data_IF_270341269555
#
_entry.id   IF_270341269555
#
_cell.length_a   1.000
_cell.length_b   1.000
_cell.length_c   1.000
_cell.angle_alpha   90.00
_cell.angle_beta   90.00
_cell.angle_gamma   90.00
#
_symmetry.space_group_name_H-M   'P 1'
#
loop_
_entity.id
_entity.type
_entity.pdbx_description
1 polymer ?
#
# COMPACT_ATOMS: atom_id res chain seq x y z
N UNK A 1 15.06 31.51 -17.01
CA UNK A 1 15.76 30.27 -16.38
C UNK A 1 14.59 29.50 -15.54
N UNK A 2 14.75 28.19 -16.35
CA UNK A 2 13.78 27.49 -16.08
C UNK A 2 13.36 26.94 -14.52
N UNK A 3 12.15 27.12 -14.54
CA UNK A 3 11.55 26.83 -13.05
C UNK A 3 11.28 24.87 -13.01
N UNK A 4 12.18 24.21 -12.40
CA UNK A 4 11.54 23.11 -12.29
C UNK A 4 10.56 22.88 -11.42
N UNK A 5 9.43 22.88 -12.49
CA UNK A 5 8.31 22.42 -11.86
C UNK A 5 8.13 21.16 -10.97
N UNK A 6 7.67 20.81 -9.95
CA UNK A 6 8.00 20.08 -8.93
C UNK A 6 6.81 19.12 -9.04
N UNK A 7 6.98 17.97 -9.80
CA UNK A 7 5.72 16.92 -9.57
C UNK A 7 5.84 15.94 -8.71
N UNK A 8 6.64 16.38 -7.69
CA UNK A 8 6.66 15.94 -6.47
C UNK A 8 5.40 15.12 -6.04
N UNK A 9 5.13 13.96 -5.10
CA UNK A 9 4.09 13.73 -4.33
C UNK A 9 4.77 14.23 -2.74
N UNK A 10 3.51 14.88 -2.14
CA UNK A 10 3.79 15.87 -0.48
C UNK A 10 4.33 14.55 0.05
N UNK A 11 5.53 14.91 1.16
CA UNK A 11 5.75 14.29 1.88
C UNK A 11 5.82 15.15 3.36
N UNK A 12 4.59 14.41 4.05
CA UNK A 12 4.30 14.99 5.38
C UNK A 12 5.32 14.05 6.52
N UNK A 13 6.14 15.02 7.54
CA UNK A 13 6.57 14.06 8.78
C UNK A 13 5.46 14.11 9.82
N UNK A 14 5.59 12.94 10.67
CA UNK A 14 4.59 13.05 11.49
C UNK A 14 5.55 13.65 12.90
N UNK A 15 5.08 14.24 13.74
CA UNK A 15 6.02 14.43 14.81
C UNK A 15 6.09 13.64 15.77
N UNK A 16 7.70 13.15 16.41
CA UNK A 16 7.52 12.33 17.19
C UNK A 16 7.53 13.08 18.83
N UNK A 17 7.08 13.83 18.78
CA UNK A 17 6.54 14.59 20.42
C UNK A 17 5.05 14.63 20.14
N UNK A 18 3.87 13.44 21.54
CA UNK A 18 3.12 13.72 21.74
C UNK A 18 2.30 14.96 22.13
N UNK A 19 3.07 15.87 22.72
CA UNK A 19 2.06 17.06 22.87
C UNK A 19 2.04 18.06 21.33
N UNK A 20 2.73 17.61 20.50
CA UNK A 20 2.37 18.41 19.19
C UNK A 20 1.56 17.37 17.84
N UNK A 21 1.02 16.35 18.77
CA UNK A 21 0.05 15.84 18.09
C UNK A 21 -1.68 15.51 19.14
N UNK A 22 -1.20 17.02 20.31
CA UNK A 22 -2.76 17.62 21.03
C UNK A 22 -3.24 18.03 20.18
N UNK A 23 -4.72 17.64 19.95
CA UNK A 23 -5.75 18.17 18.82
C UNK A 23 -6.23 19.14 18.98
N UNK A 24 -5.56 20.45 19.03
CA UNK A 24 -5.74 21.64 19.13
C UNK A 24 -4.46 22.68 18.89
N UNK A 25 -3.58 22.36 19.32
CA UNK A 25 -1.93 22.81 18.74
C UNK A 25 -2.25 23.53 17.46
N UNK A 26 -0.92 24.70 17.62
CA UNK A 26 -0.87 25.03 16.00
C UNK A 26 -0.13 24.35 15.17
N UNK A 27 0.49 23.29 15.57
CA UNK A 27 1.49 22.34 15.19
C UNK A 27 1.06 21.30 14.68
N UNK A 28 -0.42 20.89 15.16
CA UNK A 28 -1.79 19.71 14.69
C UNK A 28 -2.34 20.40 13.75
N UNK A 29 -2.63 21.92 13.57
CA UNK A 29 -3.77 22.31 12.84
C UNK A 29 -2.89 22.38 11.58
N UNK A 30 -1.60 22.71 11.56
CA UNK A 30 -0.78 22.73 10.61
C UNK A 30 -0.55 21.92 9.51
N UNK A 31 0.06 20.72 10.76
CA UNK A 31 -0.42 18.99 10.14
C UNK A 31 -1.33 18.31 9.48
N UNK A 32 -3.03 19.12 9.70
CA UNK A 32 -3.98 18.76 9.53
C UNK A 32 -4.36 19.62 8.21
N UNK A 33 -3.81 20.50 7.90
CA UNK A 33 -3.90 21.71 7.03
C UNK A 33 -3.38 21.11 5.74
N UNK A 34 -2.09 20.36 6.17
CA UNK A 34 -0.58 19.75 5.23
C UNK A 34 -1.53 18.61 4.64
N UNK A 35 -1.70 17.45 5.65
CA UNK A 35 -3.01 16.43 4.70
C UNK A 35 -4.02 17.23 4.31
N UNK A 36 -4.61 17.87 4.35
CA UNK A 36 -5.55 18.26 3.54
C UNK A 36 -5.35 18.88 2.35
N UNK A 37 -4.49 19.81 2.39
CA UNK A 37 -4.14 19.81 0.85
C UNK A 37 -3.49 18.95 0.13
N UNK A 38 -2.70 18.09 0.47
CA UNK A 38 -2.08 17.06 0.03
C UNK A 38 -3.14 16.38 -0.60
N UNK A 39 -4.36 16.02 -0.32
CA UNK A 39 -5.57 15.37 -0.28
C UNK A 39 -6.19 15.63 -1.61
N UNK A 40 -6.63 17.05 -1.58
CA UNK A 40 -7.22 17.90 -2.33
C UNK A 40 -6.28 18.12 -3.15
N UNK A 41 -5.24 18.28 -3.40
CA UNK A 41 -4.71 18.47 -4.34
C UNK A 41 -3.55 17.61 -5.08
N UNK A 42 -3.56 16.42 -4.34
CA UNK A 42 -2.78 14.99 -5.02
C UNK A 42 -3.26 13.75 -5.17
N UNK A 43 -4.27 13.97 -4.19
CA UNK A 43 -5.21 12.41 -3.92
C UNK A 43 -4.36 11.53 -3.27
N UNK A 44 -2.85 11.37 -3.07
CA UNK A 44 -1.80 10.84 -2.09
C UNK A 44 -0.80 11.69 -1.62
N UNK A 45 -0.08 11.24 -0.30
CA UNK A 45 0.94 12.02 0.61
C UNK A 45 1.99 10.70 0.71
N UNK A 46 3.06 11.04 0.78
CA UNK A 46 4.02 10.08 1.52
C UNK A 46 4.08 10.33 2.94
N UNK A 47 4.36 9.86 4.01
CA UNK A 47 4.55 9.73 5.57
C UNK A 47 5.68 9.53 6.39
N UNK A 48 6.73 10.17 6.45
CA UNK A 48 7.57 9.92 7.52
C UNK A 48 7.04 9.75 8.85
N UNK A 49 7.73 8.70 9.40
CA UNK A 49 7.67 8.32 10.84
C UNK A 49 8.34 8.06 11.53
N UNK A 50 9.45 8.53 12.02
CA UNK A 50 11.05 8.37 12.53
C UNK A 50 10.51 7.12 13.53
N UNK A 51 9.20 7.34 14.46
CA UNK A 51 9.50 6.40 15.48
C UNK A 51 9.26 4.86 15.11
N UNK A 52 8.91 4.71 13.46
CA UNK A 52 9.16 3.42 13.38
C UNK A 52 10.59 2.75 12.72
N UNK A 53 11.10 2.30 13.93
CA UNK A 53 12.26 1.94 13.27
C UNK A 53 12.54 0.71 11.94
N UNK A 54 13.67 0.77 11.83
CA UNK A 54 14.12 0.54 10.37
C UNK A 54 14.40 -1.24 10.59
N UNK A 55 14.59 -1.22 11.99
CA UNK A 55 14.74 -2.99 12.45
C UNK A 55 12.87 -3.25 12.17
N UNK A 56 12.21 -2.55 12.89
CA UNK A 56 10.62 -3.27 12.78
C UNK A 56 9.93 -3.18 10.86
N UNK A 57 10.65 -2.16 10.22
CA UNK A 57 10.22 -2.89 9.03
C UNK A 57 10.73 -3.88 8.25
N UNK A 58 11.89 -3.88 8.66
CA UNK A 58 12.54 -5.45 7.88
C UNK A 58 11.98 -6.57 8.97
N UNK A 59 11.52 -6.85 10.15
CA UNK A 59 10.87 -7.90 10.72
C UNK A 59 9.67 -7.98 10.34
N UNK A 60 9.38 -6.77 10.07
CA UNK A 60 7.47 -6.97 9.13
C UNK A 60 7.81 -7.74 8.04
N UNK A 61 8.95 -7.12 7.16
CA UNK A 61 8.83 -7.73 5.64
C UNK A 61 9.70 -9.13 5.83
N UNK A 62 10.55 -9.48 7.13
CA UNK A 62 10.64 -10.81 6.58
C UNK A 62 9.21 -11.66 7.08
N UNK A 63 7.90 -11.33 8.04
CA UNK A 63 7.13 -11.71 8.30
C UNK A 63 6.18 -12.13 7.46
N UNK A 64 5.78 -11.01 6.59
CA UNK A 64 5.23 -11.06 5.52
C UNK A 64 5.59 -12.07 4.32
N UNK A 65 7.06 -11.83 4.36
CA UNK A 65 7.39 -12.98 3.37
C UNK A 65 7.55 -14.26 3.23
N UNK A 66 6.83 -14.93 4.91
CA UNK A 66 7.09 -16.19 5.19
C UNK A 66 5.95 -17.24 4.87
N UNK A 67 4.93 -16.38 4.24
CA UNK A 67 3.13 -17.30 3.89
C UNK A 67 3.92 -17.63 2.27
N UNK A 68 4.94 -16.40 1.65
CA UNK A 68 4.96 -16.90 0.05
C UNK A 68 6.05 -18.08 0.14
N UNK A 69 7.01 -18.61 0.77
CA UNK A 69 7.65 -19.58 0.91
C UNK A 69 7.01 -20.71 1.29
N UNK A 70 5.90 -21.05 1.35
CA UNK A 70 5.16 -22.26 1.75
C UNK A 70 4.87 -22.78 0.48
N UNK A 71 4.64 -24.28 0.37
CA UNK A 71 4.27 -25.20 -0.73
C UNK A 71 3.21 -24.64 -1.57
N UNK A 72 3.07 -24.65 -2.32
CA UNK A 72 1.77 -24.22 -3.35
C UNK A 72 0.63 -25.00 -2.82
N UNK A 73 0.42 -26.23 -2.47
CA UNK A 73 -0.71 -26.74 -1.91
C UNK A 73 -1.51 -25.55 -0.50
N UNK A 74 -0.44 -26.20 0.36
CA UNK A 74 -0.29 -25.27 1.94
C UNK A 74 -1.24 -23.56 1.47
N UNK A 75 -0.14 -23.21 0.54
CA UNK A 75 -1.37 -21.74 -0.33
C UNK A 75 -2.54 -21.68 -0.35
N UNK A 76 -2.92 -22.22 -1.46
CA UNK A 76 -4.05 -23.01 -1.92
C UNK A 76 -5.28 -23.26 -0.97
N UNK A 77 -4.77 -23.65 0.59
CA UNK A 77 -5.65 -23.81 1.37
C UNK A 77 -6.55 -22.45 2.09
N UNK A 78 -5.71 -21.68 2.18
CA UNK A 78 -6.34 -20.42 1.97
C UNK A 78 -7.12 -19.43 1.27
N UNK A 79 -8.42 -20.03 1.47
CA UNK A 79 -9.96 -20.35 0.86
C UNK A 79 -10.63 -19.15 1.13
N UNK A 80 -11.37 -18.77 -0.40
CA UNK A 80 -11.62 -17.09 -0.52
C UNK A 80 -12.87 -17.49 -0.07
N UNK A 81 -13.43 -16.81 1.53
CA UNK A 81 -14.91 -16.49 2.11
C UNK A 81 -15.46 -15.42 1.08
N UNK A 82 -14.42 -14.31 0.80
CA UNK A 82 -15.30 -13.27 0.38
C UNK A 82 -14.41 -12.63 -1.30
N UNK A 83 -14.88 -11.63 -1.65
CA UNK A 83 -13.80 -10.94 -2.76
C UNK A 83 -12.45 -10.33 -1.97
N UNK A 84 -11.43 -10.65 -2.72
CA UNK A 84 -10.08 -9.78 -2.54
C UNK A 84 -9.20 -11.08 -1.51
N UNK A 85 -10.38 -12.08 -0.53
CA UNK A 85 -9.51 -12.74 0.06
C UNK A 85 -9.15 -13.89 0.30
N UNK A 86 -8.16 -14.65 0.72
CA UNK A 86 -7.85 -15.88 0.38
C UNK A 86 -6.14 -15.77 -0.26
N UNK A 87 -5.46 -16.69 -0.88
CA UNK A 87 -4.58 -16.74 -1.64
C UNK A 87 -4.62 -16.62 -3.05
N UNK A 88 -4.17 -15.73 -4.11
CA UNK A 88 -3.92 -15.89 -5.68
C UNK A 88 -2.92 -16.34 -6.22
N UNK A 89 -2.84 -17.14 -6.79
CA UNK A 89 -2.44 -17.72 -7.74
C UNK A 89 -1.68 -16.85 -8.79
N UNK A 90 -0.33 -16.85 -9.36
CA UNK A 90 0.22 -15.91 -10.48
C UNK A 90 -0.46 -16.83 -11.61
N UNK A 91 -0.56 -16.04 -12.92
CA UNK A 91 -0.73 -16.65 -14.40
C UNK A 91 -2.34 -16.70 -14.50
N UNK A 92 -3.20 -16.41 -13.78
CA UNK A 92 -4.37 -15.98 -14.03
C UNK A 92 -4.33 -14.78 -15.25
N UNK A 93 -5.15 -14.99 -16.33
CA UNK A 93 -5.98 -13.94 -17.30
C UNK A 93 -5.61 -12.06 -16.74
N UNK A 94 -5.56 -12.15 -15.36
CA UNK A 94 -6.30 -10.91 -14.96
C UNK A 94 -4.72 -10.15 -14.01
N UNK A 95 -3.87 -11.40 -13.97
CA UNK A 95 -2.91 -10.87 -12.30
C UNK A 95 -2.02 -11.74 -13.25
N UNK A 96 -1.03 -12.08 -14.07
CA UNK A 96 -0.27 -12.93 -14.67
C UNK A 96 1.24 -13.12 -13.87
N UNK A 97 1.21 -11.64 -12.97
CA UNK A 97 3.18 -11.47 -12.31
C UNK A 97 3.31 -11.28 -10.95
N UNK A 98 2.11 -11.51 -10.12
CA UNK A 98 1.95 -11.39 -8.66
C UNK A 98 1.26 -12.87 -8.06
N UNK A 99 2.00 -12.86 -6.90
CA UNK A 99 0.92 -13.53 -6.14
C UNK A 99 0.48 -13.08 -5.12
N UNK A 100 -0.79 -13.22 -4.34
CA UNK A 100 -1.21 -12.32 -2.99
C UNK A 100 -2.21 -13.54 -2.08
N UNK A 101 -1.82 -12.48 -1.13
CA UNK A 101 -2.86 -13.02 0.63
C UNK A 101 -3.69 -12.16 1.06
N UNK A 102 -5.02 -12.36 1.02
CA UNK A 102 -5.85 -11.44 1.46
C UNK A 102 -5.47 -12.36 3.14
N UNK A 103 -5.92 -11.21 4.14
CA UNK A 103 -5.79 -11.86 5.51
C UNK A 103 -6.75 -11.22 6.42
N UNK A 104 -7.86 -12.06 6.79
CA UNK A 104 -8.54 -11.44 7.86
C UNK A 104 -8.55 -11.03 8.69
N UNK A 105 -9.44 -10.14 8.87
CA UNK A 105 -9.13 -9.31 10.74
C UNK A 105 -8.90 -10.47 11.76
N UNK A 106 -8.18 -10.85 12.81
CA UNK A 106 -8.34 -11.94 13.79
C UNK A 106 -9.82 -11.66 14.87
N UNK A 107 -10.19 -10.40 14.62
CA UNK A 107 -11.64 -10.09 15.90
C UNK A 107 -12.79 -10.84 14.92
N UNK A 108 -12.81 -11.68 13.98
CA UNK A 108 -13.89 -12.21 13.29
C UNK A 108 -13.58 -13.54 13.55
N UNK A 109 -11.83 -14.71 13.90
CA UNK A 109 -11.33 -15.61 13.95
C UNK A 109 -13.02 -16.01 15.39
N UNK A 110 -13.80 -16.74 14.90
CA UNK A 110 -15.03 -17.89 15.70
C UNK A 110 -14.95 -18.86 14.04
N UNK A 111 -13.96 -18.80 12.99
CA UNK A 111 -14.13 -19.87 12.07
C UNK A 111 -12.95 -20.77 12.10
N UNK A 112 -13.34 -21.95 12.11
CA UNK A 112 -12.32 -23.30 12.78
C UNK A 112 -12.17 -23.28 11.19
N UNK A 113 -11.66 -22.14 10.02
CA UNK A 113 -11.20 -22.92 8.90
C UNK A 113 -10.02 -21.94 8.06
N UNK A 114 -9.27 -21.51 8.96
CA UNK A 114 -7.68 -21.46 8.69
C UNK A 114 -7.02 -22.15 8.92
N UNK A 115 -5.91 -22.48 8.22
CA UNK A 115 -4.65 -23.53 8.20
C UNK A 115 -3.83 -23.06 9.53
N UNK A 116 -4.11 -24.08 10.46
CA UNK A 116 -3.08 -24.12 11.59
C UNK A 116 -1.85 -23.00 11.43
N UNK A 117 -1.27 -23.84 10.03
CA UNK A 117 0.07 -22.72 9.89
C UNK A 117 -0.01 -21.39 9.12
N UNK A 118 -1.13 -21.39 9.22
CA UNK A 118 -1.07 -19.64 8.86
C UNK A 118 -1.21 -18.69 9.86
N UNK A 119 -2.36 -19.31 10.71
CA UNK A 119 -3.17 -19.16 12.71
C UNK A 119 -1.31 -18.50 13.18
N UNK A 120 -0.54 -19.57 13.15
CA UNK A 120 0.81 -19.48 14.18
C UNK A 120 1.13 -17.89 13.41
N UNK A 121 1.34 -17.86 12.67
CA UNK A 121 2.32 -16.21 12.00
C UNK A 121 1.23 -15.61 12.50
N UNK A 122 -0.17 -15.31 12.71
CA UNK A 122 -1.20 -14.00 13.17
C UNK A 122 -0.66 -14.14 14.44
N UNK A 123 -0.48 -14.94 15.76
CA UNK A 123 -0.59 -15.43 16.92
C UNK A 123 0.34 -14.26 17.67
N UNK A 124 1.71 -14.24 16.83
CA UNK A 124 2.99 -13.59 17.51
C UNK A 124 3.26 -12.18 17.11
N UNK A 125 2.31 -11.37 16.55
CA UNK A 125 2.39 -10.29 15.97
C UNK A 125 1.17 -9.38 15.95
N UNK A 126 0.96 -8.36 16.88
CA UNK A 126 0.05 -7.04 16.83
C UNK A 126 0.02 -6.04 15.67
N UNK A 127 0.82 -6.41 14.87
CA UNK A 127 0.86 -6.02 13.65
C UNK A 127 -0.22 -6.41 12.70
N UNK A 128 -0.41 -7.33 12.70
CA UNK A 128 -1.50 -8.76 11.53
C UNK A 128 -2.77 -8.20 11.54
N UNK A 129 -3.30 -7.35 12.61
CA UNK A 129 -4.68 -7.37 12.77
C UNK A 129 -5.38 -6.28 12.41
N UNK A 130 -4.50 -5.31 10.81
CA UNK A 130 -4.64 -4.04 9.75
C UNK A 130 -4.23 -4.04 8.46
N UNK A 131 -3.53 -5.44 8.52
CA UNK A 131 -2.92 -5.44 6.93
C UNK A 131 -4.43 -6.47 6.34
N UNK A 132 -4.56 -6.30 5.41
CA UNK A 132 -5.99 -6.67 5.11
C UNK A 132 -5.52 -7.62 3.61
N UNK A 133 -4.05 -7.59 2.76
CA UNK A 133 -3.38 -7.71 1.29
C UNK A 133 -2.41 -7.75 1.55
N UNK A 134 -1.34 -8.43 1.11
CA UNK A 134 -0.10 -8.76 0.82
C UNK A 134 0.29 -8.90 -0.63
N UNK A 135 0.77 -8.77 -1.49
CA UNK A 135 1.11 -9.09 -2.32
C UNK A 135 3.24 -9.42 -2.97
N UNK A 136 3.31 -10.30 -3.18
CA UNK A 136 4.49 -10.53 -4.14
C UNK A 136 4.99 -10.74 -5.39
N UNK A 137 4.83 -9.63 -6.51
CA UNK A 137 5.61 -9.19 -7.60
C UNK A 137 6.52 -10.71 -8.11
N UNK A 138 6.51 -10.95 -9.50
CA UNK A 138 7.81 -11.83 -9.77
C UNK A 138 7.85 -11.16 -11.50
N UNK A 139 9.51 -10.73 -11.49
CA UNK A 139 9.74 -10.60 -13.09
C UNK A 139 9.32 -11.19 -14.09
N UNK A 140 9.08 -10.47 -15.11
CA UNK A 140 8.22 -10.79 -16.51
C UNK A 140 9.22 -11.67 -17.02
N UNK A 141 9.09 -12.46 -17.84
CA UNK A 141 10.50 -13.35 -18.66
C UNK A 141 11.09 -12.66 -19.53
N UNK A 142 10.39 -12.02 -19.86
CA UNK A 142 10.67 -11.17 -21.51
C UNK A 142 11.56 -10.38 -21.03
N UNK A 143 11.74 -9.75 -19.40
CA UNK A 143 12.20 -8.57 -19.42
C UNK A 143 12.28 -7.05 -19.93
N UNK A 144 11.02 -7.02 -20.98
CA UNK A 144 9.98 -6.40 -21.21
C UNK A 144 9.25 -5.38 -19.88
N UNK A 145 8.70 -4.22 -20.54
CA UNK A 145 8.21 -3.56 -19.51
C UNK A 145 6.51 -3.95 -19.47
N UNK A 146 5.94 -4.27 -18.27
CA UNK A 146 4.59 -5.42 -18.43
C UNK A 146 3.42 -4.20 -17.05
N UNK A 147 3.11 -3.72 -17.97
CA UNK A 147 1.83 -3.53 -16.88
C UNK A 147 0.78 -4.43 -16.05
N UNK A 148 1.16 -4.74 -15.18
CA UNK A 148 0.30 -5.68 -13.80
C UNK A 148 -0.26 -5.31 -13.07
N UNK A 149 -1.04 -3.50 -13.06
CA UNK A 149 -2.25 -3.29 -12.63
C UNK A 149 -2.77 -2.12 -13.23
N UNK A 150 -3.88 -2.08 -13.75
CA UNK A 150 -4.00 -1.55 -14.84
C UNK A 150 -4.89 -0.02 -13.84
N UNK A 151 -4.28 1.34 -14.59
CA UNK A 151 -4.86 2.16 -13.66
C UNK A 151 -6.48 2.40 -15.37
N UNK A 152 -7.38 3.06 -14.72
CA UNK A 152 -8.63 3.54 -15.88
C UNK A 152 -8.35 4.86 -16.78
N UNK A 153 -7.29 5.06 -16.91
CA UNK A 153 -6.46 6.37 -16.93
C UNK A 153 -5.49 6.43 -18.40
N UNK A 154 -5.27 7.17 -19.23
CA UNK A 154 -4.31 7.22 -20.09
C UNK A 154 -2.98 8.76 -19.86
N UNK A 155 -3.51 9.21 -18.43
CA UNK A 155 -2.84 10.42 -18.33
C UNK A 155 -1.35 10.67 -17.92
N UNK A 156 -0.88 11.75 -16.89
CA UNK A 156 0.70 11.99 -17.21
C UNK A 156 1.02 10.92 -15.66
N UNK A 157 1.66 10.43 -16.41
CA UNK A 157 2.25 9.53 -14.47
C UNK A 157 3.47 9.57 -14.43
N UNK A 158 3.50 9.83 -13.03
CA UNK A 158 4.56 10.34 -12.15
C UNK A 158 5.17 9.05 -11.69
N UNK A 159 6.68 8.49 -11.19
CA UNK A 159 7.35 7.84 -10.69
C UNK A 159 7.43 7.88 -9.38
N UNK A 160 6.88 7.03 -8.51
CA UNK A 160 6.63 7.26 -7.09
C UNK A 160 7.89 6.78 -6.32
N UNK A 161 8.80 7.51 -5.68
CA UNK A 161 9.79 7.49 -4.73
C UNK A 161 10.13 7.29 -3.61
N UNK A 162 9.98 6.00 -3.49
CA UNK A 162 9.89 5.68 -1.48
C UNK A 162 11.24 5.45 -0.88
N UNK A 163 11.29 6.42 -0.22
CA UNK A 163 12.30 6.29 0.48
C UNK A 163 12.76 5.17 1.89
N UNK A 164 13.30 4.58 2.42
CA UNK A 164 13.38 3.53 3.32
C UNK A 164 12.91 4.64 4.44
N UNK A 165 11.66 3.86 5.25
CA UNK A 165 10.97 4.76 6.28
C UNK A 165 10.51 5.55 5.96
N UNK A 166 9.76 5.29 4.64
CA UNK A 166 8.82 6.41 4.36
C UNK A 166 7.41 5.14 4.07
N UNK A 167 6.20 5.75 4.26
CA UNK A 167 4.54 4.74 3.58
C UNK A 167 4.16 5.37 2.81
N UNK A 168 3.32 5.34 2.21
CA UNK A 168 2.62 5.85 0.98
C UNK A 168 1.30 5.87 1.42
N UNK A 169 0.85 6.93 1.36
CA UNK A 169 -0.87 7.32 2.07
C UNK A 169 -1.92 7.30 0.94
N UNK A 170 -2.93 6.18 0.20
CA UNK A 170 -3.49 6.46 -0.58
C UNK A 170 -5.09 6.22 0.06
N UNK A 171 -5.96 7.18 -0.61
CA UNK A 171 -7.43 7.05 0.26
C UNK A 171 -8.53 6.23 -0.84
N UNK A 172 -9.46 5.33 -0.82
CA UNK A 172 -10.46 5.40 -1.85
C UNK A 172 -11.10 6.02 -1.56
N UNK A 173 -12.81 5.87 -1.51
CA UNK A 173 -14.07 6.41 -2.09
C UNK A 173 -14.13 7.48 -1.05
N UNK A 174 -12.90 8.78 -0.54
CA UNK A 174 -13.72 9.23 0.31
C UNK A 174 -13.77 10.94 -0.66
N UNK A 175 -14.49 10.78 -2.25
CA UNK A 175 -14.89 11.28 -2.82
C UNK A 175 -16.44 12.19 -2.58
N UNK A 176 -17.43 11.26 -2.02
CA UNK A 176 -18.63 11.11 -1.65
C UNK A 176 -18.58 11.60 -0.12
N UNK A 177 -17.22 11.39 0.67
CA UNK A 177 -17.47 11.76 2.19
C UNK A 177 -17.43 13.03 2.11
N UNK A 178 -16.33 13.67 1.08
CA UNK A 178 -15.76 14.76 0.89
C UNK A 178 -16.83 16.11 0.45
N UNK A 179 -17.87 15.35 -0.47
CA UNK A 179 -18.62 16.09 -1.27
C UNK A 179 -17.99 16.39 -2.17
N UNK A 180 -16.99 15.85 -2.98
CA UNK A 180 -16.29 16.31 -4.61
C UNK A 180 -14.79 16.43 -3.81
N UNK A 181 -14.63 17.21 -2.78
CA UNK A 181 -13.17 18.06 -2.28
C UNK A 181 -12.44 16.87 -2.61
N UNK A 182 -12.39 15.96 -2.33
CA UNK A 182 -10.58 14.56 -2.45
C UNK A 182 -11.37 14.18 -3.54
N UNK A 183 -10.13 13.19 -4.32
CA UNK A 183 -10.11 12.66 -5.22
C UNK A 183 -9.56 11.30 -5.26
N UNK A 184 -9.48 10.63 -5.19
CA UNK A 184 -8.63 9.21 -5.00
C UNK A 184 -7.94 8.97 -6.21
N UNK A 185 -6.68 9.25 -6.19
CA UNK A 185 -5.48 9.07 -6.71
C UNK A 185 -5.42 7.78 -7.83
N UNK A 186 -5.27 7.67 -9.24
CA UNK A 186 -5.16 6.72 -9.64
C UNK A 186 -3.83 5.96 -9.84
N UNK A 187 -3.30 4.50 -9.60
CA UNK A 187 -2.20 4.07 -9.19
C UNK A 187 -2.12 3.01 -10.29
N UNK A 188 -0.65 2.50 -10.46
CA UNK A 188 -0.26 1.73 -11.68
C UNK A 188 1.12 1.02 -10.89
N UNK A 189 0.68 -0.54 -11.14
CA UNK A 189 2.46 -1.10 -11.12
C UNK A 189 2.91 -1.48 -11.91
N UNK A 190 4.02 -1.07 -12.91
CA UNK A 190 4.76 -1.40 -13.43
C UNK A 190 5.95 -1.84 -12.88
N UNK A 191 6.36 -3.82 -13.70
CA UNK A 191 7.08 -4.34 -13.52
C UNK A 191 8.25 -3.95 -14.39
N UNK A 192 9.66 -3.66 -14.12
CA UNK A 192 10.74 -3.71 -15.51
C UNK A 192 11.97 -4.38 -14.84
N UNK A 193 12.32 -5.89 -15.65
CA UNK A 193 12.89 -6.63 -15.42
C UNK A 193 12.92 -7.07 -13.88
N UNK A 194 13.91 -6.59 -12.82
CA UNK A 194 13.89 -7.04 -11.23
C UNK A 194 13.40 -5.89 -10.26
N UNK A 195 12.90 -4.43 -11.35
CA UNK A 195 12.03 -3.54 -10.38
C UNK A 195 10.74 -3.54 -10.29
N UNK A 196 10.49 -3.47 -9.50
CA UNK A 196 8.70 -2.71 -9.48
C UNK A 196 8.81 -1.10 -9.61
N UNK A 197 7.96 -0.36 -10.29
CA UNK A 197 7.34 0.98 -10.40
C UNK A 197 6.21 0.96 -9.96
N UNK A 198 5.69 1.62 -9.13
CA UNK A 198 4.85 2.37 -8.77
C UNK A 198 4.47 3.86 -9.50
N UNK A 199 3.52 4.07 -10.32
CA UNK A 199 3.11 4.91 -10.87
C UNK A 199 1.85 5.92 -10.84
N UNK A 200 1.75 6.70 -9.94
CA UNK A 200 0.62 8.19 -9.77
C UNK A 200 0.36 8.43 -11.02
N UNK A 201 -1.04 8.93 -11.52
CA UNK A 201 -1.58 9.61 -12.45
C UNK A 201 -2.12 10.92 -11.46
N UNK A 202 -0.89 11.97 -12.41
CA UNK A 202 -1.10 13.42 -11.71
C UNK A 202 -1.94 14.34 -12.37
N UNK A 203 -2.69 14.28 -13.80
CA UNK A 203 -3.25 14.71 -14.07
C UNK A 203 -4.45 15.34 -13.89
N UNK A 204 -5.31 14.33 -12.99
CA UNK A 204 -6.81 14.81 -12.32
C UNK A 204 -6.68 15.70 -11.26
N UNK A 205 -5.18 16.21 -11.08
CA UNK A 205 -5.26 17.11 -9.79
C UNK A 205 -4.76 18.75 -10.29
N UNK A 206 -5.18 19.38 -11.74
CA UNK A 206 -4.85 20.43 -12.57
C UNK A 206 -5.96 21.22 -12.14
#
# INVERSE_FOLDING_TARGET
>A
MSSDSHFGIPIIELPTNSKDLDGGSDEWRSLCKSVREACENHGCFQVVYHKISSHLQHELFSLIRQPFNLPLETKKQNVKSKPLHGYYEPGGDFLPFYESFGLEDASSCNSSKASPNLMQIHHHNHFYYQLRRVMKYSAPPSGEYTKVVSAHTDGEWVKLCTPPGTFVFLYGDLNAWSNGRMHAANHRVMLRRTNIDILWEHSRFR
#
